data_IF_541439588637
#
_entry.id   IF_541439588637
#
_cell.length_a   1.000
_cell.length_b   1.000
_cell.length_c   1.000
_cell.angle_alpha   90.00
_cell.angle_beta   90.00
_cell.angle_gamma   90.00
#
_symmetry.space_group_name_H-M   'P 1'
#
loop_
_entity.id
_entity.type
_entity.pdbx_description
1 polymer ?
#
# COMPACT_ATOMS: atom_id res chain seq x y z
N UNK A 1 -7.50 -18.79 -2.81
CA UNK A 1 -6.40 -18.32 -3.83
C UNK A 1 -6.14 -18.76 -5.42
N UNK A 2 -5.84 -18.96 -6.04
CA UNK A 2 -5.36 -19.19 -7.15
C UNK A 2 -3.88 -19.74 -7.36
N UNK A 3 -3.07 -20.42 -7.88
CA UNK A 3 -1.96 -20.74 -7.78
C UNK A 3 -0.90 -19.65 -8.09
N UNK A 4 -1.44 -18.95 -8.96
CA UNK A 4 -0.76 -17.72 -9.58
C UNK A 4 -0.53 -16.36 -8.72
N UNK A 5 -2.02 -16.45 -7.94
CA UNK A 5 -2.30 -15.11 -6.53
C UNK A 5 -1.19 -15.74 -5.09
N UNK A 6 -1.11 -17.08 -5.13
CA UNK A 6 -0.12 -17.41 -3.90
C UNK A 6 1.38 -16.97 -4.54
N UNK A 7 1.76 -17.56 -5.53
CA UNK A 7 3.36 -17.09 -6.24
C UNK A 7 3.06 -15.65 -6.05
N UNK A 8 2.25 -14.80 -6.55
CA UNK A 8 2.63 -13.71 -6.79
C UNK A 8 2.79 -12.97 -4.93
N UNK A 9 2.22 -12.87 -4.49
CA UNK A 9 2.23 -12.91 -3.05
C UNK A 9 3.70 -13.13 -2.21
N UNK A 10 3.75 -14.69 -2.19
CA UNK A 10 5.43 -15.35 -1.99
C UNK A 10 6.46 -14.85 -2.51
N UNK A 11 6.28 -14.39 -3.94
CA UNK A 11 7.62 -13.61 -4.80
C UNK A 11 7.78 -12.19 -4.48
N UNK A 12 6.48 -11.59 -3.81
CA UNK A 12 6.58 -10.20 -3.40
C UNK A 12 7.51 -10.56 -2.06
N UNK A 13 6.82 -11.44 -1.26
CA UNK A 13 7.34 -11.25 0.18
C UNK A 13 9.02 -12.33 0.65
N UNK A 14 9.32 -12.79 0.11
CA UNK A 14 10.46 -13.12 -0.50
C UNK A 14 11.75 -12.57 -1.15
N UNK A 15 11.09 -11.77 -2.06
CA UNK A 15 12.07 -10.34 -2.70
C UNK A 15 12.04 -9.53 -1.39
N UNK A 16 11.22 -8.74 -1.03
CA UNK A 16 11.27 -7.83 -0.17
C UNK A 16 12.29 -8.59 1.51
N UNK A 17 12.23 -9.46 1.70
CA UNK A 17 13.40 -10.29 2.70
C UNK A 17 14.20 -10.12 2.32
N UNK A 18 14.63 -10.88 0.89
CA UNK A 18 15.99 -10.59 0.18
C UNK A 18 16.65 -9.29 -0.03
N UNK A 19 15.58 -8.23 -0.11
CA UNK A 19 16.09 -7.08 -0.58
C UNK A 19 16.38 -6.20 0.69
N UNK A 20 15.83 -6.29 2.13
CA UNK A 20 16.09 -6.15 3.51
C UNK A 20 17.42 -6.65 3.85
N UNK A 21 17.57 -7.78 3.73
CA UNK A 21 18.92 -8.18 4.62
C UNK A 21 20.45 -7.92 3.84
N UNK A 22 20.07 -7.05 2.46
CA UNK A 22 21.70 -7.03 1.95
C UNK A 22 21.36 -5.37 2.37
N UNK A 23 22.98 -4.71 3.54
CA UNK A 23 23.48 -3.69 3.74
C UNK A 23 24.57 -3.15 3.34
N UNK A 24 24.70 -2.03 2.69
CA UNK A 24 23.57 -0.75 2.70
C UNK A 24 22.75 -1.35 1.65
N UNK A 25 21.38 -0.95 1.43
CA UNK A 25 20.43 -1.01 0.29
C UNK A 25 21.02 0.06 -0.47
N UNK A 26 20.94 0.11 -1.55
CA UNK A 26 21.39 1.00 -2.37
C UNK A 26 20.19 1.39 -3.17
N UNK A 27 20.38 2.51 -3.74
CA UNK A 27 19.01 3.12 -4.52
C UNK A 27 17.97 2.30 -5.65
N UNK A 28 18.98 1.41 -6.49
CA UNK A 28 18.56 0.27 -6.99
C UNK A 28 17.80 -0.65 -6.47
N UNK A 29 17.80 -0.98 -4.95
CA UNK A 29 16.76 -2.13 -4.38
C UNK A 29 15.70 -1.22 -4.03
N UNK A 30 15.40 -0.12 -3.92
CA UNK A 30 14.21 0.42 -3.68
C UNK A 30 13.27 -0.09 -4.23
N UNK A 31 13.38 0.60 -5.99
CA UNK A 31 12.90 0.76 -7.23
C UNK A 31 12.19 -1.01 -7.42
N UNK A 32 13.43 -1.89 -7.17
CA UNK A 32 12.80 -3.23 -7.97
C UNK A 32 11.58 -3.49 -7.13
N UNK A 33 11.26 -3.70 -5.97
CA UNK A 33 9.85 -4.06 -5.33
C UNK A 33 8.95 -3.33 -6.04
N UNK A 34 8.34 -2.04 -6.18
CA UNK A 34 7.67 -1.56 -6.52
C UNK A 34 7.02 -1.89 -8.36
N UNK A 35 8.82 -1.93 -9.07
CA UNK A 35 8.93 -1.97 -10.55
C UNK A 35 8.28 -3.65 -10.52
N UNK A 36 8.38 -4.81 -9.62
CA UNK A 36 7.71 -6.22 -9.16
C UNK A 36 6.40 -5.88 -9.37
N UNK A 37 6.04 -5.43 -8.24
CA UNK A 37 4.37 -5.05 -7.86
C UNK A 37 3.20 -4.49 -9.08
N UNK A 38 4.09 -4.07 -10.14
CA UNK A 38 3.47 -3.10 -10.85
C UNK A 38 3.50 -4.53 -12.28
N UNK A 39 4.56 -5.19 -12.41
CA UNK A 39 4.34 -5.74 -13.44
C UNK A 39 4.36 -7.29 -13.45
N UNK A 40 4.09 -7.29 -12.59
CA UNK A 40 4.06 -8.90 -12.23
C UNK A 40 2.07 -9.15 -12.58
N UNK A 41 1.40 -8.47 -11.88
CA UNK A 41 0.07 -8.75 -12.63
C UNK A 41 -0.13 -8.61 -14.16
N UNK A 42 0.40 -7.64 -14.39
CA UNK A 42 0.49 -7.36 -16.22
C UNK A 42 1.13 -8.60 -16.93
N UNK A 43 2.05 -9.24 -16.72
CA UNK A 43 2.77 -10.47 -16.79
C UNK A 43 2.12 -11.65 -17.29
N UNK A 44 1.27 -11.94 -16.34
CA UNK A 44 0.59 -13.02 -16.06
C UNK A 44 -1.04 -13.06 -16.33
N UNK A 45 -1.56 -11.92 -17.00
CA UNK A 45 -2.57 -11.43 -17.89
C UNK A 45 -3.39 -10.58 -17.18
N UNK A 46 -2.94 -9.95 -15.88
CA UNK A 46 -4.27 -9.92 -14.64
C UNK A 46 -4.59 -8.38 -15.07
N UNK A 47 -5.52 -7.95 -15.40
CA UNK A 47 -6.69 -6.89 -15.78
C UNK A 47 -6.76 -5.54 -14.21
N UNK A 48 -5.37 -5.12 -13.96
CA UNK A 48 -5.87 -4.02 -12.51
C UNK A 48 -6.73 -2.86 -12.90
N UNK A 49 -8.12 -2.70 -11.93
CA UNK A 49 -8.88 -1.18 -12.39
C UNK A 49 -8.19 -0.24 -11.87
N UNK A 50 -7.61 0.72 -12.52
CA UNK A 50 -7.13 1.58 -12.27
C UNK A 50 -8.01 2.53 -13.69
N UNK A 51 -8.69 3.41 -13.16
CA UNK A 51 -9.97 4.13 -13.51
C UNK A 51 -9.59 5.88 -13.15
N UNK A 52 -9.51 6.85 -13.73
CA UNK A 52 -9.77 8.49 -13.33
C UNK A 52 -11.13 8.58 -13.51
N UNK A 53 -11.74 8.71 -11.75
CA UNK A 53 -12.72 9.24 -11.71
C UNK A 53 -13.02 10.04 -10.74
N UNK A 54 -13.75 11.23 -10.87
CA UNK A 54 -13.85 12.46 -10.10
C UNK A 54 -14.55 11.87 -8.53
N UNK A 55 -15.60 11.26 -8.99
CA UNK A 55 -16.09 10.62 -7.75
C UNK A 55 -15.41 9.57 -6.80
N UNK A 56 -14.61 8.42 -7.48
CA UNK A 56 -13.61 8.04 -6.82
C UNK A 56 -12.23 8.57 -6.35
N UNK A 57 -11.79 9.82 -7.06
CA UNK A 57 -11.01 10.48 -6.09
C UNK A 57 -11.35 11.31 -4.63
N UNK A 58 -12.37 11.86 -5.28
CA UNK A 58 -13.86 12.94 -4.15
C UNK A 58 -13.40 11.72 -2.69
N UNK A 59 -13.90 10.66 -3.00
CA UNK A 59 -14.25 9.30 -2.05
C UNK A 59 -12.67 9.09 -1.54
N UNK A 60 -12.12 9.01 -2.41
CA UNK A 60 -10.45 8.83 -1.31
C UNK A 60 -10.20 10.07 -0.48
N UNK A 61 -10.19 11.30 -0.86
CA UNK A 61 -10.10 12.18 -0.34
C UNK A 61 -10.69 12.86 1.12
N UNK A 62 -11.89 12.31 0.59
CA UNK A 62 -13.40 12.36 1.76
C UNK A 62 -12.79 11.83 3.14
N UNK A 63 -12.33 10.42 2.82
CA UNK A 63 -12.24 9.22 3.20
C UNK A 63 -11.00 9.21 4.33
N UNK A 64 -9.95 10.11 3.83
CA UNK A 64 -8.77 10.59 4.36
C UNK A 64 -8.62 11.32 5.25
N UNK A 65 -9.80 12.46 5.14
CA UNK A 65 -9.86 13.19 6.14
C UNK A 65 -10.75 13.00 7.38
N UNK A 66 -11.63 12.08 6.75
CA UNK A 66 -12.66 11.42 8.10
C UNK A 66 -11.57 10.85 8.49
N UNK A 67 -11.00 10.12 7.85
CA UNK A 67 -10.25 8.73 9.56
C UNK A 67 -9.00 9.26 9.61
N UNK A 68 -7.97 10.14 8.91
CA UNK A 68 -6.57 10.77 9.51
C UNK A 68 -6.33 12.27 10.13
N UNK A 69 -7.96 12.88 9.55
CA UNK A 69 -7.53 14.37 10.69
C UNK A 69 -7.93 13.90 12.29
N UNK A 70 -9.06 13.22 12.49
CA UNK A 70 -8.66 12.83 13.95
C UNK A 70 -7.46 12.31 14.43
N UNK A 71 -6.73 11.27 13.83
CA UNK A 71 -5.36 10.88 13.96
C UNK A 71 -4.18 12.27 13.84
N UNK A 72 -4.21 12.82 12.89
CA UNK A 72 -3.30 14.06 12.71
C UNK A 72 -3.56 15.18 14.30
N UNK A 73 -4.79 15.01 14.36
CA UNK A 73 -4.75 15.78 15.67
C UNK A 73 -4.43 15.71 17.25
N UNK A 74 -4.06 14.44 17.41
CA UNK A 74 -4.05 13.53 18.42
C UNK A 74 -1.98 13.42 18.66
N UNK A 75 -1.54 12.89 17.41
CA UNK A 75 -0.59 12.59 17.35
C UNK A 75 0.44 13.21 16.16
N UNK A 76 -0.12 14.08 15.04
CA UNK A 76 0.50 15.07 14.29
C UNK A 76 1.40 16.15 14.55
N UNK A 77 2.70 16.46 13.62
CA UNK A 77 3.50 17.08 13.79
C UNK A 77 3.54 18.46 12.83
N UNK A 78 4.68 19.18 12.69
CA UNK A 78 4.51 20.04 11.95
C UNK A 78 5.10 20.13 10.36
N UNK A 79 4.18 20.27 9.76
CA UNK A 79 4.22 20.06 8.00
C UNK A 79 5.81 20.79 7.34
N UNK A 80 6.38 21.10 8.61
CA UNK A 80 7.51 22.27 7.51
C UNK A 80 8.53 21.38 6.82
N UNK A 81 8.69 20.18 6.77
CA UNK A 81 9.87 19.27 6.51
C UNK A 81 9.44 18.23 5.25
N UNK A 82 8.51 18.74 4.66
CA UNK A 82 7.95 17.29 3.34
C UNK A 82 8.68 17.89 2.39
N UNK A 83 9.63 17.51 1.47
CA UNK A 83 9.90 17.94 0.12
C UNK A 83 9.01 17.43 -0.94
N UNK A 84 8.77 18.01 -2.03
CA UNK A 84 8.42 17.82 -3.20
C UNK A 84 8.66 16.08 -3.80
N UNK A 85 9.97 16.12 -3.32
CA UNK A 85 10.51 14.59 -4.17
C UNK A 85 9.82 13.83 -3.20
N UNK A 86 9.65 13.94 -1.61
CA UNK A 86 9.22 12.79 -0.79
C UNK A 86 7.69 12.50 -1.05
N UNK A 87 6.91 13.76 -1.31
CA UNK A 87 5.58 13.54 -1.82
C UNK A 87 5.28 12.54 -3.07
N UNK A 88 6.20 12.81 -4.15
CA UNK A 88 5.89 12.54 -6.11
C UNK A 88 6.75 10.85 -5.20
N UNK A 89 7.03 10.47 -4.50
CA UNK A 89 7.85 9.17 -4.05
C UNK A 89 6.56 8.22 -3.57
N UNK A 90 6.43 9.09 -2.30
CA UNK A 90 4.97 8.16 -1.86
C UNK A 90 4.36 7.75 -2.48
N UNK A 91 3.57 8.89 -3.22
CA UNK A 91 2.04 8.63 -4.64
C UNK A 91 2.70 7.68 -5.54
N UNK A 92 3.82 7.59 -5.92
CA UNK A 92 3.95 7.18 -7.49
C UNK A 92 4.85 5.74 -7.18
N UNK A 93 5.78 5.07 -6.19
CA UNK A 93 6.99 4.89 -6.10
C UNK A 93 6.33 3.80 -4.48
N UNK A 94 5.23 4.50 -4.06
CA UNK A 94 5.15 3.15 -2.95
C UNK A 94 3.20 2.82 -2.80
N UNK A 95 2.43 3.85 -2.49
CA UNK A 95 1.07 4.15 -2.65
C UNK A 95 0.45 3.35 -3.79
N UNK A 96 0.66 4.02 -5.24
CA UNK A 96 0.34 3.19 -6.21
C UNK A 96 0.85 1.76 -6.58
N UNK A 97 2.11 1.39 -6.67
CA UNK A 97 2.42 0.24 -6.99
C UNK A 97 1.86 -1.21 -6.11
N UNK A 98 1.72 -0.47 -4.35
CA UNK A 98 1.51 -0.90 -3.65
C UNK A 98 -0.05 -1.42 -3.50
N UNK A 99 -0.92 -0.52 -4.00
CA UNK A 99 -2.69 -0.36 -4.15
C UNK A 99 -2.47 -1.32 -5.55
N UNK A 100 -1.88 -1.35 -6.21
CA UNK A 100 -2.01 -1.76 -7.67
C UNK A 100 -1.75 -3.11 -7.48
N UNK A 101 -0.88 -3.98 -6.47
CA UNK A 101 -0.70 -5.10 -6.70
C UNK A 101 -1.58 -6.01 -5.10
N UNK A 102 -1.57 -5.13 -4.36
CA UNK A 102 -2.72 -5.62 -2.93
C UNK A 102 -4.06 -5.70 -3.46
N UNK A 103 -4.47 -4.63 -3.56
CA UNK A 103 -6.21 -4.45 -4.23
C UNK A 103 -6.23 -4.80 -5.85
N UNK A 104 -5.66 -4.15 -6.84
CA UNK A 104 -5.74 -4.41 -8.00
C UNK A 104 -5.86 -6.05 -8.44
N UNK A 105 -4.87 -6.69 -7.67
CA UNK A 105 -4.78 -7.98 -8.26
C UNK A 105 -4.54 -8.78 -7.06
N UNK A 106 -3.92 -8.78 -5.97
CA UNK A 106 -4.54 -10.10 -4.74
C UNK A 106 -5.58 -9.79 -4.59
N UNK A 107 -6.47 -8.52 -3.81
CA UNK A 107 -7.82 -8.74 -3.31
C UNK A 107 -8.45 -9.54 -4.61
N UNK A 108 -8.53 -8.60 -5.88
CA UNK A 108 -9.39 -9.18 -6.64
C UNK A 108 -9.17 -10.32 -7.13
N UNK A 109 -8.13 -10.86 -6.88
CA UNK A 109 -8.28 -12.69 -7.42
C UNK A 109 -8.95 -13.17 -6.15
N UNK A 110 -9.11 -13.41 -5.21
CA UNK A 110 -9.81 -13.88 -4.57
C UNK A 110 -11.15 -13.51 -4.34
N UNK A 111 -11.20 -12.22 -4.11
CA UNK A 111 -13.05 -11.81 -4.04
C UNK A 111 -12.71 -10.44 -3.85
N UNK A 112 -14.00 -9.77 -3.46
CA UNK A 112 -14.77 -8.21 -2.48
C UNK A 112 -15.23 -8.70 -1.38
N UNK A 113 -15.24 -9.75 -0.95
CA UNK A 113 -16.29 -9.51 0.24
C UNK A 113 -15.21 -8.91 1.31
N UNK A 114 -16.07 -8.72 2.43
CA UNK A 114 -15.62 -7.82 3.39
C UNK A 114 -14.54 -8.69 4.24
N UNK A 115 -14.61 -10.38 4.73
CA UNK A 115 -13.52 -11.14 4.82
C UNK A 115 -12.43 -11.50 3.97
N UNK A 116 -11.95 -11.03 2.83
CA UNK A 116 -11.65 -11.20 1.49
C UNK A 116 -10.67 -9.85 2.04
N UNK A 117 -11.36 -8.32 2.38
CA UNK A 117 -10.54 -7.20 2.91
C UNK A 117 -9.89 -7.51 3.58
N UNK A 118 -10.60 -8.26 5.16
CA UNK A 118 -9.65 -8.85 6.56
C UNK A 118 -8.23 -9.36 5.83
N UNK A 119 -8.99 -10.28 5.20
CA UNK A 119 -7.54 -11.63 4.57
C UNK A 119 -6.10 -10.61 3.45
N UNK A 120 -6.48 -9.55 3.16
CA UNK A 120 -5.65 -9.27 2.39
C UNK A 120 -5.01 -8.20 3.19
N UNK A 121 -5.68 -7.61 4.23
CA UNK A 121 -4.87 -6.93 5.31
C UNK A 121 -3.90 -7.22 5.87
N UNK A 122 -4.29 -8.48 6.47
CA UNK A 122 -3.64 -9.27 7.18
C UNK A 122 -2.30 -9.47 6.56
N UNK A 123 -2.44 -10.16 4.96
CA UNK A 123 -1.41 -9.79 4.02
C UNK A 123 -0.14 -8.90 4.04
N UNK A 124 -1.12 -7.98 3.60
CA UNK A 124 -0.16 -6.63 3.67
C UNK A 124 0.62 -6.11 4.71
N UNK A 125 0.18 -6.36 6.32
CA UNK A 125 0.53 -6.02 7.23
C UNK A 125 2.28 -7.10 7.25
N UNK A 126 1.57 -8.31 7.07
CA UNK A 126 2.70 -9.52 6.74
C UNK A 126 3.95 -9.00 5.47
N UNK A 127 3.58 -8.21 4.87
CA UNK A 127 4.54 -8.03 3.59
C UNK A 127 5.62 -7.08 4.41
N UNK A 128 5.40 -6.67 5.47
CA UNK A 128 6.11 -5.28 6.50
C UNK A 128 6.71 -6.23 7.15
N UNK A 129 6.65 -7.31 7.65
CA UNK A 129 7.92 -8.59 8.72
C UNK A 129 9.56 -8.01 8.24
N UNK A 130 9.73 -7.94 7.04
CA UNK A 130 11.23 -7.31 6.76
C UNK A 130 11.30 -6.05 7.73
N UNK A 131 10.58 -5.37 7.56
CA UNK A 131 10.74 -3.35 8.14
C UNK A 131 11.09 -3.62 9.76
N UNK A 132 10.53 -4.84 9.94
CA UNK A 132 10.18 -5.15 11.88
C UNK A 132 11.36 -5.96 11.94
N UNK A 133 11.71 -6.67 11.38
CA UNK A 133 13.09 -7.66 11.56
C UNK A 133 14.58 -7.14 11.28
N UNK A 134 14.31 -6.21 10.30
CA UNK A 134 15.71 -5.69 10.02
C UNK A 134 15.70 -4.07 10.23
N UNK A 135 14.62 -3.26 10.80
CA UNK A 135 14.79 -2.16 11.13
C UNK A 135 14.02 -1.51 11.98
N UNK A 136 14.01 -3.13 13.13
CA UNK A 136 13.12 -2.51 14.42
C UNK A 136 11.78 -2.18 14.33
N UNK A 137 10.77 -1.64 13.13
CA UNK A 137 9.87 -0.91 13.02
C UNK A 137 8.93 -1.92 12.95
N UNK A 138 8.77 -2.45 13.89
CA UNK A 138 7.42 -3.50 14.73
C UNK A 138 5.84 -2.45 14.82
N UNK A 139 6.03 -0.91 14.53
CA UNK A 139 4.87 -0.60 13.91
C UNK A 139 4.37 -0.39 13.13
N UNK A 140 5.34 -0.90 12.11
CA UNK A 140 4.56 -1.06 10.54
C UNK A 140 3.79 -2.12 10.10
N UNK A 141 3.58 -3.27 10.83
CA UNK A 141 2.88 -4.28 11.50
C UNK A 141 1.04 -3.46 11.28
N UNK A 142 1.11 -2.40 12.48
CA UNK A 142 0.01 -1.56 12.37
C UNK A 142 -0.93 -1.20 11.07
N UNK A 143 0.00 -1.34 9.84
CA UNK A 143 -0.56 -1.45 8.42
C UNK A 143 -1.67 -1.81 7.76
N UNK A 144 -2.32 -2.88 8.84
CA UNK A 144 -3.22 -3.78 8.76
C UNK A 144 -4.77 -3.07 9.43
N UNK A 145 -4.34 -2.03 10.05
CA UNK A 145 -5.51 -1.03 10.35
C UNK A 145 -5.93 -0.09 8.89
N UNK A 146 -5.08 0.48 8.60
CA UNK A 146 -5.36 1.62 6.97
C UNK A 146 -5.75 0.65 6.30
N UNK A 147 -4.91 -0.99 5.97
CA UNK A 147 -5.05 -1.51 4.95
C UNK A 147 -6.67 -1.81 5.00
N UNK A 148 -6.94 -1.37 5.98
CA UNK A 148 -8.89 -2.69 5.76
C UNK A 148 -9.58 -1.25 5.26
N UNK A 149 -9.14 0.01 5.53
CA UNK A 149 -9.89 1.30 4.68
C UNK A 149 -9.86 1.54 3.16
N UNK A 150 -7.97 1.19 2.40
CA UNK A 150 -7.94 0.68 1.37
C UNK A 150 -8.68 -0.32 0.75
N UNK A 151 -8.60 -1.45 1.35
CA UNK A 151 -9.32 -2.87 1.03
C UNK A 151 -11.05 -2.83 1.00
N UNK A 152 -11.77 -1.82 1.51
CA UNK A 152 -12.97 -1.37 1.47
C UNK A 152 -13.67 -0.18 0.70
N UNK A 153 -12.29 0.52 0.06
CA UNK A 153 -12.34 1.71 -0.57
C UNK A 153 -12.51 0.70 -2.25
N UNK A 154 -11.82 -0.32 -2.48
CA UNK A 154 -11.44 -1.11 -3.90
C UNK A 154 -12.81 -2.01 -3.31
N UNK A 155 -13.38 -2.51 -2.55
CA UNK A 155 -14.61 -3.44 -2.35
C UNK A 155 -15.91 -2.15 -2.86
N UNK A 156 -15.31 -1.11 -2.91
CA UNK A 156 -16.91 -0.16 -2.74
C UNK A 156 -17.15 0.02 -4.32
N UNK A 157 -15.93 0.60 -4.97
CA UNK A 157 -15.63 1.25 -6.30
C UNK A 157 -15.08 0.37 -7.12
N UNK A 158 -14.75 -0.70 -6.91
CA UNK A 158 -13.89 -1.53 -7.83
C UNK A 158 -12.63 -0.91 -8.87
N UNK A 159 -12.59 -0.39 -7.83
CA UNK A 159 -10.79 1.12 -8.82
C UNK A 159 -9.93 0.97 -7.48
N UNK A 160 -8.93 1.16 -8.12
CA UNK A 160 -7.67 1.51 -6.93
C UNK A 160 -7.49 2.76 -7.01
N UNK A 161 -8.03 3.65 -7.25
CA UNK A 161 -7.20 5.23 -7.20
C UNK A 161 -8.11 5.93 -5.66
N UNK A 162 -9.28 5.24 -5.29
CA UNK A 162 -9.58 6.14 -3.76
C UNK A 162 -8.66 5.43 -2.85
N UNK A 163 -8.62 4.17 -2.49
CA UNK A 163 -7.47 3.61 -2.04
C UNK A 163 -5.55 3.91 -2.16
N UNK A 164 -5.44 4.34 -3.34
CA UNK A 164 -4.25 4.56 -3.53
C UNK A 164 -4.07 6.47 -3.06
N UNK A 165 -4.86 7.40 -3.13
CA UNK A 165 -5.11 8.48 -2.75
C UNK A 165 -5.45 8.64 -0.48
N UNK A 166 -6.15 7.44 -0.44
CA UNK A 166 -5.97 6.99 1.06
C UNK A 166 -4.85 6.51 2.08
N UNK A 167 -4.00 5.62 0.63
CA UNK A 167 -2.66 5.63 0.94
C UNK A 167 -1.63 6.75 1.88
N UNK A 168 -1.49 6.88 0.13
CA UNK A 168 -0.79 8.37 0.04
C UNK A 168 -0.74 9.31 1.26
N UNK A 169 -1.78 9.58 1.25
CA UNK A 169 -2.05 10.74 2.87
C UNK A 169 -1.75 9.96 4.07
N UNK A 170 -2.30 8.57 4.47
CA UNK A 170 -1.68 7.95 5.51
C UNK A 170 -0.03 8.12 5.64
N UNK A 171 0.31 7.94 4.36
CA UNK A 171 1.73 7.88 4.94
C UNK A 171 2.71 9.06 4.93
N UNK A 172 1.71 10.01 4.29
CA UNK A 172 2.58 11.72 4.40
C UNK A 172 2.28 11.73 5.86
N UNK A 173 1.06 11.61 6.75
CA UNK A 173 0.92 11.99 7.89
C UNK A 173 1.45 11.18 9.04
N UNK A 174 1.58 9.88 8.67
CA UNK A 174 2.15 8.97 9.75
C UNK A 174 3.64 9.39 9.52
N UNK A 175 4.67 10.11 8.53
CA UNK A 175 6.07 10.33 7.90
C UNK A 175 6.45 12.12 9.20
N UNK A 176 4.87 12.80 9.66
CA UNK A 176 4.96 14.08 10.22
C UNK A 176 5.35 13.42 11.68
N UNK A 177 6.68 13.13 12.51
CA UNK A 177 6.36 13.07 13.99
C UNK A 177 5.99 14.60 14.94
N UNK A 178 5.44 14.30 15.92
CA UNK A 178 5.27 15.33 16.68
C UNK A 178 5.99 16.20 16.76
#
# INVERSE_FOLDING_TARGET
MNIKTVIGYLLILISSFLLYSIKPPSNIFYISLPILMLTFPIIIGHRVRLRFSIKDLLLGLIVSVIILLPYYLVFGGDFKTISAYYIIFQLLIVSLPEEFFFRGFLQDSIGREFKTVLLVSLLFSIAHLPRAFFFDDWISLLSFFPSIVMGWLYMKTNNILPGTIFHFFANLIYSLPP
#
